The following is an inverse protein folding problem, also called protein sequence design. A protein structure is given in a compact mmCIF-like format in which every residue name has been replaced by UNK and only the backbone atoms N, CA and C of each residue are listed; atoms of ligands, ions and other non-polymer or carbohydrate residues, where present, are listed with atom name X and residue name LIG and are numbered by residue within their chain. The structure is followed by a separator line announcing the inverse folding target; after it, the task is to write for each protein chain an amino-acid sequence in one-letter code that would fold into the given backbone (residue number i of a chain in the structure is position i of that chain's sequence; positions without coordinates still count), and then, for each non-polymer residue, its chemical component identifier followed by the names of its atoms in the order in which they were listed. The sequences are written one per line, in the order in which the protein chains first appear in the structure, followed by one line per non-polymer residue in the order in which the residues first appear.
data_IF_735420838756
#
_entry.id   IF_735420838756
#
_cell.length_a   1.000
_cell.length_b   1.000
_cell.length_c   1.000
_cell.angle_alpha   90.00
_cell.angle_beta   90.00
_cell.angle_gamma   90.00
#
_symmetry.space_group_name_H-M   'P 1'
#
loop_
_entity.id
_entity.type
_entity.pdbx_description
1 polymer ?
#
# COMPACT_ATOMS: atom_id res chain seq x y z
N UNK A 1 17.57 15.52 -2.27
CA UNK A 1 16.99 14.67 -1.11
C UNK A 1 15.92 13.94 -1.88
N UNK A 2 15.05 14.35 -3.27
CA UNK A 2 13.97 13.46 -3.45
C UNK A 2 14.11 12.18 -4.06
N UNK A 3 15.48 12.09 -4.83
CA UNK A 3 15.81 10.74 -5.36
C UNK A 3 16.31 9.80 -4.29
N UNK A 4 16.94 9.88 -3.32
CA UNK A 4 17.30 9.29 -2.27
C UNK A 4 16.22 8.04 -1.44
N UNK A 5 15.08 9.13 -1.16
CA UNK A 5 13.37 8.63 -0.57
C UNK A 5 12.74 7.93 -1.68
N UNK A 6 12.53 7.91 -3.34
CA UNK A 6 12.42 7.47 -4.06
C UNK A 6 12.91 6.17 -4.05
N UNK A 7 14.37 5.78 -4.47
CA UNK A 7 14.81 4.84 -4.03
C UNK A 7 14.54 3.71 -2.73
N UNK A 8 14.50 4.59 -1.89
CA UNK A 8 14.47 3.99 -0.58
C UNK A 8 12.80 3.41 -0.47
N UNK A 9 11.67 4.06 -1.09
CA UNK A 9 10.68 3.72 -0.74
C UNK A 9 10.33 2.75 -1.87
N UNK A 10 11.31 3.03 -3.00
CA UNK A 10 11.06 1.37 -3.95
C UNK A 10 11.58 0.30 -3.28
N UNK A 11 12.69 0.39 -2.78
CA UNK A 11 13.25 -0.88 -2.33
C UNK A 11 12.33 -1.65 -1.08
N UNK A 12 11.95 -0.49 -0.11
CA UNK A 12 10.78 -0.97 0.57
C UNK A 12 9.67 -1.53 -0.21
N UNK A 13 8.95 -1.16 -1.48
CA UNK A 13 7.72 -1.82 -1.73
C UNK A 13 8.12 -3.06 -2.38
N UNK A 14 9.70 -3.06 -3.13
CA UNK A 14 9.89 -4.58 -3.66
C UNK A 14 10.28 -5.34 -2.52
N UNK A 15 10.75 -5.42 -1.28
CA UNK A 15 10.82 -6.38 -0.38
C UNK A 15 9.81 -6.90 -0.07
N UNK A 16 8.95 -6.06 0.56
CA UNK A 16 7.09 -5.79 0.75
C UNK A 16 6.68 -7.06 0.03
N UNK A 17 6.73 -6.41 -1.13
CA UNK A 17 6.23 -7.15 -2.24
C UNK A 17 6.88 -8.83 -2.46
N UNK A 18 8.12 -8.86 -2.70
CA UNK A 18 8.65 -10.43 -2.49
C UNK A 18 8.15 -11.06 -0.96
N UNK A 19 8.08 -10.44 0.20
CA UNK A 19 7.41 -11.20 1.02
C UNK A 19 6.07 -11.76 0.91
N UNK A 20 5.27 -10.89 0.60
CA UNK A 20 4.11 -11.58 0.34
C UNK A 20 3.92 -12.49 -0.74
N UNK A 21 4.27 -12.11 -1.31
CA UNK A 21 4.63 -13.71 -2.97
C UNK A 21 4.92 -15.01 -1.99
N UNK A 22 6.52 -14.80 -1.37
CA UNK A 22 6.77 -15.46 -0.74
C UNK A 22 6.00 -16.74 0.19
N UNK A 23 5.86 -15.63 1.11
CA UNK A 23 5.33 -16.46 2.72
C UNK A 23 3.56 -15.85 2.75
N UNK A 24 3.08 -15.25 1.55
CA UNK A 24 1.59 -14.93 1.49
C UNK A 24 1.25 -14.18 3.25
N UNK A 25 2.73 -13.41 4.04
CA UNK A 25 2.55 -13.24 5.30
C UNK A 25 3.48 -11.77 5.21
N UNK A 26 2.65 -10.66 5.46
CA UNK A 26 3.60 -9.31 5.54
C UNK A 26 4.19 -9.38 7.00
N UNK A 27 5.39 -8.79 7.17
CA UNK A 27 6.25 -9.00 8.35
C UNK A 27 6.08 -7.63 9.09
N UNK A 28 5.89 -8.02 10.19
CA UNK A 28 5.48 -6.71 11.50
C UNK A 28 6.66 -6.15 11.47
N UNK A 29 8.03 -6.81 11.45
CA UNK A 29 9.14 -6.46 11.25
C UNK A 29 9.62 -5.40 10.27
N UNK A 30 8.85 -5.34 9.27
CA UNK A 30 9.14 -4.38 7.87
C UNK A 30 7.96 -3.12 7.80
N UNK A 31 6.79 -3.93 8.09
CA UNK A 31 5.91 -2.70 8.34
C UNK A 31 5.52 -1.99 9.09
N UNK A 32 5.88 -2.33 10.54
CA UNK A 32 5.93 -1.06 11.16
C UNK A 32 6.39 0.05 11.17
N UNK A 33 7.98 -0.33 10.58
CA UNK A 33 9.12 1.30 10.60
C UNK A 33 8.62 1.46 9.51
N UNK A 34 7.14 1.45 8.23
CA UNK A 34 7.54 2.19 7.50
C UNK A 34 6.27 3.25 7.74
N UNK A 35 4.92 2.30 7.96
CA UNK A 35 3.79 3.08 8.94
C UNK A 35 5.05 4.02 9.89
N UNK A 36 5.94 4.28 10.50
CA UNK A 36 6.42 5.32 11.15
C UNK A 36 7.21 5.96 10.30
N UNK A 37 8.42 5.61 9.65
CA UNK A 37 9.10 6.09 9.19
C UNK A 37 8.13 7.20 8.02
N UNK A 38 7.38 6.58 6.84
CA UNK A 38 6.93 7.65 6.19
C UNK A 38 5.93 9.01 6.72
N UNK A 39 5.50 8.59 7.62
CA UNK A 39 4.47 9.81 8.42
C UNK A 39 5.54 10.92 8.80
N UNK A 40 6.99 10.39 9.41
CA UNK A 40 8.09 11.32 9.79
C UNK A 40 8.41 12.17 8.82
N UNK A 41 8.88 11.46 8.17
CA UNK A 41 9.78 12.20 6.57
C UNK A 41 8.41 13.18 6.46
N UNK A 42 7.02 12.59 6.12
CA UNK A 42 6.15 13.85 5.34
C UNK A 42 6.00 14.94 6.00
N UNK A 43 6.34 14.57 7.25
CA UNK A 43 6.27 15.88 9.11
C UNK A 43 7.19 16.64 8.16
N UNK A 44 8.35 16.27 8.25
CA UNK A 44 9.53 16.93 7.83
C UNK A 44 9.56 17.69 6.79
N UNK A 45 9.06 17.17 5.43
CA UNK A 45 8.61 17.94 4.40
C UNK A 45 7.35 18.91 4.78
N UNK A 46 6.84 19.21 5.31
CA UNK A 46 5.60 19.61 5.67
C UNK A 46 4.33 19.10 5.27
N UNK A 47 3.82 18.09 4.84
CA UNK A 47 3.28 17.23 4.32
C UNK A 47 2.42 16.23 5.07
N UNK A 48 3.26 16.46 6.33
CA UNK A 48 2.02 15.25 8.16
C UNK A 48 0.78 14.76 8.02
N UNK A 49 0.16 16.34 7.97
CA UNK A 49 -1.16 16.32 8.43
C UNK A 49 -2.31 15.55 7.09
N UNK A 50 -1.73 15.97 6.07
CA UNK A 50 -2.53 14.84 4.46
C UNK A 50 -2.04 13.71 4.66
N UNK A 51 -0.37 13.07 5.08
CA UNK A 51 0.28 11.93 5.27
C UNK A 51 -0.81 11.08 6.21
N UNK A 52 -0.81 11.86 7.46
CA UNK A 52 -1.37 11.21 8.55
C UNK A 52 -3.41 11.03 8.11
N UNK A 53 -3.61 11.70 7.48
CA UNK A 53 -4.94 11.60 6.97
C UNK A 53 -4.74 10.66 5.83
N UNK A 54 -3.74 10.23 5.11
CA UNK A 54 -4.12 9.35 4.12
C UNK A 54 -3.80 8.19 4.62
N UNK A 55 -3.25 8.22 5.31
CA UNK A 55 -2.92 6.97 6.66
C UNK A 55 -3.92 6.03 6.78
N UNK A 56 -4.98 7.34 8.01
CA UNK A 56 -5.56 6.47 8.71
C UNK A 56 -7.23 6.08 7.86
N UNK A 57 -7.09 6.78 6.50
CA UNK A 57 -8.60 6.99 5.75
C UNK A 57 -8.53 5.56 5.31
N UNK A 58 -6.85 5.03 4.24
CA UNK A 58 -6.46 3.95 3.80
C UNK A 58 -7.19 2.90 4.80
N UNK A 59 -5.92 3.03 6.37
CA UNK A 59 -6.16 1.91 7.03
C UNK A 59 -7.71 1.43 7.38
N UNK A 60 -8.45 2.48 7.79
CA UNK A 60 -10.13 2.43 8.17
C UNK A 60 -10.72 1.32 6.99
N UNK A 61 -10.68 2.10 5.60
CA UNK A 61 -10.75 1.35 4.65
C UNK A 61 -10.72 -0.09 4.38
N UNK A 62 -9.23 -0.64 4.55
CA UNK A 62 -8.72 -1.68 4.65
C UNK A 62 -9.26 -2.83 5.91
N UNK A 63 -9.18 -1.69 6.86
CA UNK A 63 -9.79 -3.05 8.32
C UNK A 63 -11.48 -2.84 8.19
N UNK A 64 -12.04 -2.10 7.78
CA UNK A 64 -13.65 -2.29 6.94
C UNK A 64 -13.72 -3.73 6.46
N UNK A 65 -12.58 -3.17 5.46
CA UNK A 65 -13.14 -4.74 4.55
C UNK A 65 -12.49 -5.45 5.07
N UNK A 66 -10.92 -6.29 5.84
CA UNK A 66 -10.99 -7.64 6.55
C UNK A 66 -11.57 -7.69 8.11
N UNK A 67 -12.57 -6.70 8.50
CA UNK A 67 -13.51 -7.48 9.68
C UNK A 67 -14.91 -7.89 8.44
N UNK A 68 -15.06 -7.25 7.18
CA UNK A 68 -16.25 -7.35 6.50
C UNK A 68 -15.74 -9.16 6.17
N UNK A 69 -14.62 -9.71 5.42
CA UNK A 69 -14.08 -10.56 4.74
C UNK A 69 -12.89 -11.14 4.98
N UNK A 70 -12.46 -11.33 6.81
CA UNK A 70 -11.43 -11.33 6.59
C UNK A 70 -10.77 -12.80 6.15
N UNK A 71 -11.32 -13.62 4.92
CA UNK A 71 -10.84 -14.33 4.37
C UNK A 71 -10.21 -13.65 2.72
N UNK A 72 -10.84 -12.66 2.64
CA UNK A 72 -10.40 -11.85 1.14
C UNK A 72 -8.98 -11.13 1.01
N UNK A 73 -8.60 -10.49 2.51
CA UNK A 73 -7.38 -9.81 3.22
C UNK A 73 -7.23 -10.12 4.38
N UNK A 74 -5.74 -10.07 4.24
CA UNK A 74 -5.36 -10.89 5.82
C UNK A 74 -4.87 -9.57 6.10
N UNK A 75 -4.51 -9.19 7.65
CA UNK A 75 -4.23 -8.54 8.55
C UNK A 75 -3.03 -8.10 8.05
N UNK A 76 -2.19 -7.98 7.50
CA UNK A 76 -0.80 -7.22 6.74
C UNK A 76 -0.96 -6.35 6.18
N UNK A 77 -2.63 -6.71 4.74
CA UNK A 77 -2.35 -5.51 4.49
C UNK A 77 -2.52 -4.04 4.88
N UNK A 78 -3.96 -4.59 5.99
CA UNK A 78 -4.28 -3.04 6.72
C UNK A 78 -3.42 -2.72 7.25
N UNK A 79 -1.98 -2.85 7.99
CA UNK A 79 -1.07 -2.64 8.24
C UNK A 79 -0.11 -1.95 7.31
N UNK A 80 0.11 -2.79 6.10
CA UNK A 80 0.90 -1.67 4.82
C UNK A 80 -0.09 -0.99 3.77
N UNK A 81 -1.14 -0.92 4.30
CA UNK A 81 -2.23 0.44 3.69
C UNK A 81 -2.30 1.55 4.63
N UNK A 82 -1.57 1.25 5.91
CA UNK A 82 -1.24 2.57 7.06
C UNK A 82 -0.18 3.35 5.79
N UNK A 83 1.17 2.48 5.75
CA UNK A 83 2.14 3.00 5.48
C UNK A 83 2.17 3.23 3.87
N UNK A 84 0.96 3.25 3.05
CA UNK A 84 0.54 3.26 1.71
C UNK A 84 0.13 4.75 1.53
N UNK A 85 -1.02 4.89 2.20
CA UNK A 85 -1.88 5.71 2.71
C UNK A 85 -1.04 7.20 3.13
N UNK A 86 -0.40 7.25 4.18
CA UNK A 86 0.76 7.88 4.02
C UNK A 86 1.48 8.56 3.46
N UNK A 87 1.95 7.58 2.30
CA UNK A 87 2.82 8.14 0.96
C UNK A 87 2.03 8.70 -0.10
N UNK A 88 1.13 8.36 -0.33
CA UNK A 88 -0.09 8.56 -1.54
C UNK A 88 -0.70 9.91 -1.05
N UNK A 89 -1.45 10.13 0.48
CA UNK A 89 -1.89 11.22 0.95
C UNK A 89 -0.91 12.45 0.87
N UNK A 90 0.68 12.18 1.28
CA UNK A 90 1.72 13.33 1.41
C UNK A 90 1.42 13.70 0.22
N UNK A 91 1.06 13.13 -1.29
CA UNK A 91 0.93 13.50 -2.85
C UNK A 91 -0.08 14.50 -2.90
N UNK A 92 -1.10 14.70 -2.26
CA UNK A 92 -2.50 14.46 -1.93
C UNK A 92 -3.24 13.90 -2.80
N UNK A 93 -5.04 14.69 -2.55
CA UNK A 93 -6.24 13.53 -2.57
C UNK A 93 -6.10 12.77 -3.80
N UNK A 94 -5.66 13.21 -4.92
CA UNK A 94 -5.93 12.98 -6.43
C UNK A 94 -5.33 10.95 -6.62
N UNK A 95 -4.04 11.53 -5.58
CA UNK A 95 -2.86 10.57 -5.05
C UNK A 95 -3.33 9.15 -4.85
N UNK A 96 -4.01 9.16 -4.13
CA UNK A 96 -4.62 8.95 -2.82
C UNK A 96 -5.77 7.99 -3.35
N UNK A 97 -6.42 8.43 -3.91
CA UNK A 97 -7.66 8.00 -4.70
C UNK A 97 -6.92 7.47 -5.58
N UNK A 98 -6.17 7.86 -6.36
CA UNK A 98 -5.61 6.99 -7.29
C UNK A 98 -5.22 5.43 -7.11
N UNK A 99 -4.42 5.57 -6.06
CA UNK A 99 -4.01 4.25 -5.57
C UNK A 99 -5.02 2.96 -4.52
N UNK A 100 -5.95 3.88 -3.94
CA UNK A 100 -7.13 3.09 -3.52
C UNK A 100 -8.02 2.49 -4.31
N UNK A 101 -8.17 3.03 -5.39
CA UNK A 101 -9.02 2.50 -6.46
C UNK A 101 -8.35 1.89 -7.34
N UNK A 102 -7.02 1.93 -7.70
CA UNK A 102 -6.67 0.77 -8.60
C UNK A 102 -5.83 -0.05 -7.85
N UNK A 103 -5.48 -0.12 -6.94
CA UNK A 103 -5.11 -1.33 -5.73
C UNK A 103 -5.84 -1.97 -5.93
N UNK A 104 -7.24 -2.33 -5.96
CA UNK A 104 -8.59 -3.44 -6.01
C UNK A 104 -8.97 -3.34 -6.84
N UNK A 105 -8.94 -2.72 -7.67
CA UNK A 105 -9.40 -3.54 -9.13
C UNK A 105 -8.00 -4.55 -9.98
N UNK A 106 -6.90 -3.86 -9.94
CA UNK A 106 -5.68 -5.22 -10.10
C UNK A 106 -5.87 -6.25 -8.95
N UNK A 107 -5.99 -6.40 -8.08
CA UNK A 107 -6.51 -7.38 -7.20
C UNK A 107 -7.49 -7.96 -7.85
N UNK A 108 -8.46 -7.56 -8.06
CA UNK A 108 -9.52 -8.31 -8.58
C UNK A 108 -9.46 -8.76 -10.19
N UNK A 109 -8.53 -7.88 -11.04
CA UNK A 109 -8.51 -8.80 -12.04
C UNK A 109 -7.53 -9.86 -12.05
N UNK A 110 -6.40 -9.96 -11.27
CA UNK A 110 -5.80 -10.87 -11.04
C UNK A 110 -6.25 -11.93 -10.36
N UNK A 111 -7.02 -11.62 -9.03
CA UNK A 111 -8.02 -12.85 -8.63
C UNK A 111 -8.80 -13.97 -9.70
N UNK A 112 -9.59 -12.76 -10.23
CA UNK A 112 -10.31 -13.73 -11.70
C UNK A 112 -9.44 -14.39 -12.77
N UNK A 113 -8.96 -13.82 -12.94
CA UNK A 113 -7.22 -14.28 -13.84
C UNK A 113 -7.26 -16.04 -12.96
N UNK A 114 -6.33 -15.86 -11.94
CA UNK A 114 -6.37 -17.29 -10.94
C UNK A 114 -7.44 -17.81 -10.81
N UNK A 115 -8.68 -17.31 -10.78
CA UNK A 115 -9.92 -18.20 -10.67
C UNK A 115 -10.33 -19.38 -12.05
N UNK A 116 -9.92 -18.83 -12.72
CA UNK A 116 -10.08 -19.02 -14.19
C UNK A 116 -9.04 -20.20 -14.20
N UNK A 117 -7.57 -20.63 -13.74
CA UNK A 117 -6.79 -20.98 -13.78
C UNK A 117 -6.88 -22.15 -12.35
N UNK A 118 -7.60 -22.11 -11.36
CA UNK A 118 -8.29 -22.77 -10.56
C UNK A 118 -6.98 -22.64 -9.40
N UNK A 119 -6.75 -21.41 -9.38
CA UNK A 119 -5.83 -20.96 -8.00
C UNK A 119 -6.61 -20.59 -7.27
N UNK A 120 -6.53 -20.71 -5.77
CA UNK A 120 -7.39 -20.20 -4.61
C UNK A 120 -7.07 -19.08 -3.91
N UNK A 121 -6.05 -18.37 -4.37
CA UNK A 121 -5.70 -17.10 -3.37
C UNK A 121 -3.99 -16.62 -4.21
N UNK A 122 -5.07 -15.16 -4.25
CA UNK A 122 -3.87 -13.79 -4.55
C UNK A 122 -3.71 -13.24 -3.94
N UNK A 123 -2.15 -13.00 -3.69
CA UNK A 123 -1.43 -12.18 -2.68
C UNK A 123 -1.89 -10.57 -3.29
N UNK A 124 -2.06 -9.72 -2.44
CA UNK A 124 -2.55 -8.29 -2.85
C UNK A 124 -1.91 -7.46 -2.39
N UNK A 125 -0.71 -7.26 -1.54
CA UNK A 125 0.29 -6.35 -1.09
C UNK A 125 0.89 -6.13 -2.78
N UNK A 126 1.37 -6.82 -3.68
CA UNK A 126 1.90 -6.63 -4.88
C UNK A 126 0.52 -5.73 -5.44
N UNK A 127 -0.04 -5.61 -5.83
CA UNK A 127 -1.17 -4.57 -6.53
C UNK A 127 -1.08 -3.21 -5.49
N UNK A 128 -1.80 -3.22 -4.46
CA UNK A 128 -0.98 -2.41 -3.60
C UNK A 128 0.30 -1.17 -3.64
N UNK A 129 1.19 -2.33 -3.51
CA UNK A 129 2.35 -1.26 -4.09
C UNK A 129 2.55 -0.66 -5.12
N UNK A 130 2.07 -1.61 -6.33
CA UNK A 130 2.11 -0.54 -7.79
C UNK A 130 1.47 -0.12 -8.27
N UNK A 131 0.09 0.06 -7.34
CA UNK A 131 -0.92 0.85 -7.59
C UNK A 131 -0.35 2.36 -7.14
N UNK A 132 0.50 1.96 -5.51
CA UNK A 132 0.49 3.16 -5.08
C UNK A 132 1.98 3.72 -5.80
N UNK A 133 3.03 2.98 -6.11
CA UNK A 133 4.05 3.55 -6.82
C UNK A 133 3.79 4.00 -8.41
N UNK A 134 2.72 3.77 -8.68
CA UNK A 134 2.15 4.24 -9.90
C UNK A 134 1.71 5.54 -9.42
N UNK A 135 0.66 5.70 -9.12
CA UNK A 135 0.04 6.74 -8.31
C UNK A 135 0.73 8.06 -8.34
N UNK A 136 2.00 7.50 -7.08
CA UNK A 136 2.57 8.68 -6.83
C UNK A 136 3.62 8.88 -8.05
N UNK A 137 4.32 7.99 -9.14
CA UNK A 137 4.78 8.32 -10.33
C UNK A 137 4.17 9.23 -11.04
N UNK A 138 3.06 9.05 -11.23
CA UNK A 138 1.81 10.10 -12.38
C UNK A 138 2.19 11.53 -11.75
N UNK A 139 2.74 11.61 -10.30
CA UNK A 139 2.28 12.93 -9.34
C UNK A 139 3.59 13.63 -9.78
N UNK A 140 4.66 12.78 -9.93
CA UNK A 140 6.12 13.08 -10.08
C UNK A 140 6.14 13.83 -11.47
N UNK A 141 5.44 13.29 -12.60
CA UNK A 141 5.80 13.50 -13.85
C UNK A 141 5.36 14.39 -14.11
#
# INVERSE_FOLDING_TARGET
MGVGLIVAAGAWLSVLSGYDIAERRLPNWLTLPGAVVVPVVAGVVGRGVPALAGAAALSVLYLVVHLLSPGAMGGGDVKLAFGLGAMTGAFGVDVWLLAALAAPLVSAVLALGAALRGIRSVPHGPSMCAASAAAVAVALA
#
